data_IF_636647425931
#
_entry.id   IF_636647425931
#
_cell.length_a   1.000
_cell.length_b   1.000
_cell.length_c   1.000
_cell.angle_alpha   90.00
_cell.angle_beta   90.00
_cell.angle_gamma   90.00
#
_symmetry.space_group_name_H-M   'P 1'
#
loop_
_entity.id
_entity.type
_entity.pdbx_description
1 polymer ?
#
# COMPACT_ATOMS: atom_id res chain seq x y z
N UNK A 1 1.45 -16.37 -4.23
CA UNK A 1 1.15 -15.68 -5.71
C UNK A 1 0.07 -14.66 -5.56
N UNK A 2 0.37 -13.83 -6.19
CA UNK A 2 -0.74 -12.72 -6.43
C UNK A 2 -1.58 -12.86 -7.73
N UNK A 3 -3.48 -12.89 -7.53
CA UNK A 3 -3.88 -13.32 -8.87
C UNK A 3 -4.87 -12.01 -9.04
N UNK A 4 -5.11 -11.38 -10.43
CA UNK A 4 -6.40 -10.96 -10.46
C UNK A 4 -6.69 -11.82 -11.81
N UNK A 5 -8.35 -12.07 -11.63
CA UNK A 5 -8.91 -12.58 -12.41
C UNK A 5 -10.13 -11.70 -13.12
N UNK A 6 -10.28 -11.95 -14.60
CA UNK A 6 -11.26 -11.40 -15.00
C UNK A 6 -11.82 -9.69 -14.38
N UNK A 7 -11.11 -8.76 -14.24
CA UNK A 7 -11.47 -7.47 -12.94
C UNK A 7 -11.94 -6.65 -14.19
N UNK A 8 -13.18 -6.22 -13.95
CA UNK A 8 -14.14 -5.75 -14.35
C UNK A 8 -14.09 -3.94 -13.57
N UNK A 9 -14.29 -2.57 -13.48
CA UNK A 9 -14.22 -1.42 -13.22
C UNK A 9 -15.01 -0.77 -13.82
N UNK A 10 -15.91 0.27 -13.64
CA UNK A 10 -16.59 1.77 -13.84
C UNK A 10 -16.97 2.49 -13.03
N UNK A 11 -16.76 3.96 -13.19
CA UNK A 11 -17.04 4.79 -12.00
C UNK A 11 -18.72 5.19 -11.93
N UNK A 12 -19.47 4.78 -13.36
CA UNK A 12 -20.94 4.21 -12.78
C UNK A 12 -21.63 3.60 -13.49
N UNK A 13 -22.92 2.82 -13.44
CA UNK A 13 -23.31 2.10 -14.02
C UNK A 13 -23.81 2.18 -15.58
N UNK A 14 -23.78 2.88 -16.47
CA UNK A 14 -23.92 3.63 -17.53
C UNK A 14 -22.51 4.05 -17.81
N UNK A 15 -21.38 3.90 -17.41
CA UNK A 15 -20.19 4.64 -17.83
C UNK A 15 -19.50 3.55 -18.71
N UNK A 16 -18.94 3.71 -19.52
CA UNK A 16 -17.96 2.52 -19.78
C UNK A 16 -16.98 1.84 -19.22
N UNK A 17 -16.41 0.46 -19.10
CA UNK A 17 -15.66 -0.04 -18.52
C UNK A 17 -13.85 0.86 -18.18
N UNK A 18 -13.89 1.19 -17.30
CA UNK A 18 -12.76 1.79 -17.25
C UNK A 18 -11.03 -0.01 -17.13
N UNK A 19 -11.71 -0.35 -16.69
CA UNK A 19 -11.18 -1.86 -16.17
C UNK A 19 -12.10 -3.20 -16.96
N UNK A 20 -11.57 -4.00 -17.98
CA UNK A 20 -12.22 -4.68 -18.89
C UNK A 20 -11.55 -6.14 -19.09
N UNK A 21 -12.10 -7.06 -18.27
CA UNK A 21 -11.76 -8.35 -17.84
C UNK A 21 -9.59 -8.38 -17.74
N UNK A 22 -9.28 -7.67 -16.90
CA UNK A 22 -7.63 -7.78 -16.44
C UNK A 22 -8.15 -8.59 -16.15
N UNK A 23 -6.51 -9.54 -16.04
CA UNK A 23 -6.54 -10.62 -15.31
C UNK A 23 -4.77 -10.46 -15.77
N UNK A 24 -4.03 -10.59 -14.36
CA UNK A 24 -2.68 -10.88 -14.26
C UNK A 24 -2.32 -11.96 -13.12
N UNK A 25 -1.21 -12.69 -13.00
CA UNK A 25 -0.45 -13.13 -12.32
C UNK A 25 1.13 -12.56 -11.93
N UNK A 26 1.07 -13.30 -10.52
CA UNK A 26 2.70 -12.65 -10.20
C UNK A 26 2.91 -13.51 -8.90
N UNK A 27 4.23 -14.15 -9.36
CA UNK A 27 4.37 -14.95 -8.30
C UNK A 27 5.87 -14.32 -7.10
N UNK A 28 6.06 -15.19 -6.17
CA UNK A 28 7.08 -14.81 -5.33
C UNK A 28 7.84 -14.76 -5.66
N UNK A 29 8.04 -13.10 -5.19
CA UNK A 29 9.77 -12.36 -5.76
C UNK A 29 9.85 -11.87 -7.01
N UNK A 30 8.65 -12.12 -7.77
CA UNK A 30 8.44 -11.18 -9.24
C UNK A 30 8.24 -9.51 -9.19
N UNK A 31 8.24 -8.87 -9.98
CA UNK A 31 8.52 -7.20 -10.10
C UNK A 31 7.43 -7.42 -11.44
N UNK A 32 6.43 -6.92 -11.37
CA UNK A 32 5.11 -6.36 -12.54
C UNK A 32 5.09 -5.35 -12.36
N UNK A 33 5.30 -4.62 -13.45
CA UNK A 33 5.40 -3.25 -14.36
C UNK A 33 4.48 -3.23 -15.17
N UNK A 34 3.45 -1.92 -14.81
CA UNK A 34 2.81 -1.50 -15.67
C UNK A 34 2.43 -0.22 -16.25
N UNK A 35 2.73 -0.49 -17.68
CA UNK A 35 3.22 0.83 -18.52
C UNK A 35 1.55 0.85 -19.21
N UNK A 36 1.56 2.06 -19.67
CA UNK A 36 0.23 2.79 -19.84
C UNK A 36 0.25 4.26 -20.33
N UNK A 37 -0.17 4.74 -20.85
CA UNK A 37 -1.05 6.34 -21.46
C UNK A 37 -1.59 6.97 -19.97
N UNK A 38 -1.64 8.19 -20.33
CA UNK A 38 -2.28 8.72 -19.00
C UNK A 38 -3.93 8.36 -19.30
N UNK A 39 -4.58 7.69 -18.27
CA UNK A 39 -6.41 7.68 -18.08
C UNK A 39 -6.76 5.92 -18.65
N UNK A 40 -5.24 5.18 -18.94
CA UNK A 40 -5.42 3.71 -19.47
C UNK A 40 -5.81 2.97 -17.89
N UNK A 41 -6.43 3.44 -16.94
CA UNK A 41 -6.94 2.89 -15.81
C UNK A 41 -5.67 2.79 -14.49
N UNK A 42 -4.54 2.73 -14.83
CA UNK A 42 -3.56 2.15 -13.63
C UNK A 42 -3.93 2.57 -12.43
N UNK A 43 -4.00 4.11 -12.52
CA UNK A 43 -4.48 4.29 -10.45
C UNK A 43 -5.91 3.01 -10.16
N UNK A 44 -6.81 3.12 -11.42
CA UNK A 44 -8.34 2.47 -11.02
C UNK A 44 -7.75 1.33 -10.91
N UNK A 45 -6.63 0.15 -11.08
CA UNK A 45 -6.44 -1.40 -10.91
C UNK A 45 -5.41 -1.26 -9.52
N UNK A 46 -4.81 -0.13 -9.60
CA UNK A 46 -4.11 0.08 -8.05
C UNK A 46 -5.31 -0.13 -6.55
N UNK A 47 -6.23 0.75 -7.16
CA UNK A 47 -7.67 1.60 -6.14
C UNK A 47 -8.18 0.59 -5.81
N UNK A 48 -8.00 -0.59 -7.17
CA UNK A 48 -9.03 -2.07 -6.71
C UNK A 48 -8.42 -3.13 -5.83
N UNK A 49 -7.09 -3.09 -6.22
CA UNK A 49 -6.09 -3.99 -5.82
C UNK A 49 -6.25 -3.63 -4.43
N UNK A 50 -6.08 -2.27 -3.72
CA UNK A 50 -5.96 -1.71 -2.39
C UNK A 50 -7.16 -2.10 -1.64
N UNK A 51 -8.63 -2.02 -2.89
CA UNK A 51 -9.59 -2.17 -2.39
C UNK A 51 -10.24 -0.98 -1.95
N UNK A 52 -10.04 0.52 -2.56
CA UNK A 52 -9.97 1.65 -2.26
C UNK A 52 -11.72 1.80 -3.10
N UNK A 53 -11.69 1.10 -4.48
CA UNK A 53 -12.34 0.88 -5.61
C UNK A 53 -13.01 -0.58 -5.66
N UNK A 54 -14.21 -0.82 -5.52
CA UNK A 54 -14.96 -1.81 -5.92
C UNK A 54 -15.35 -2.70 -6.91
N UNK A 55 -14.59 -3.56 -7.33
CA UNK A 55 -14.95 -4.24 -8.88
C UNK A 55 -16.14 -4.32 -8.91
N UNK A 56 -16.66 -4.12 -9.92
CA UNK A 56 -18.28 -4.58 -10.11
C UNK A 56 -18.21 -6.37 -10.56
N UNK A 57 -17.18 -6.88 -11.19
CA UNK A 57 -16.51 -8.13 -11.73
C UNK A 57 -15.16 -8.70 -11.35
N UNK A 58 -15.28 -10.05 -11.32
CA UNK A 58 -13.39 -10.12 -11.19
C UNK A 58 -13.04 -10.46 -9.80
N UNK A 59 -12.12 -10.80 -9.54
CA UNK A 59 -11.28 -11.55 -8.49
C UNK A 59 -10.20 -10.74 -8.73
N UNK A 60 -9.84 -10.47 -7.38
CA UNK A 60 -8.04 -10.23 -6.33
C UNK A 60 -7.99 -10.91 -5.45
N UNK A 61 -7.07 -11.84 -5.58
CA UNK A 61 -6.57 -13.32 -4.22
C UNK A 61 -5.33 -12.98 -4.09
N UNK A 62 -4.64 -12.97 -3.03
CA UNK A 62 -3.28 -13.19 -2.63
C UNK A 62 -3.08 -14.48 -1.75
N UNK A 63 -2.40 -15.33 -2.22
CA UNK A 63 -1.66 -16.57 -1.82
C UNK A 63 -3.56 -17.40 -1.29
N UNK A 64 -4.06 -17.99 -2.24
CA UNK A 64 -5.48 -18.39 -2.41
C UNK A 64 -6.93 -17.38 -1.57
N UNK A 65 -6.33 -16.38 -0.89
CA UNK A 65 -7.27 -15.34 -0.03
C UNK A 65 -7.77 -14.29 -1.10
N UNK A 66 -9.50 -14.44 -1.32
CA UNK A 66 -9.63 -13.64 -1.88
C UNK A 66 -9.76 -12.28 -0.99
N UNK A 67 -8.97 -11.21 -1.93
CA UNK A 67 -9.10 -10.08 -1.36
C UNK A 67 -9.86 -9.06 -1.74
N UNK A 68 -10.68 -9.16 -2.42
CA UNK A 68 -12.40 -8.41 -2.62
C UNK A 68 -13.05 -8.62 -1.33
N UNK A 69 -13.18 -9.46 -1.03
CA UNK A 69 -13.93 -9.97 0.29
C UNK A 69 -13.26 -9.43 1.55
N UNK A 70 -12.14 -9.06 1.86
CA UNK A 70 -11.04 -9.25 2.72
C UNK A 70 -11.28 -8.07 3.92
N UNK A 71 -11.26 -8.02 5.00
CA UNK A 71 -11.56 -6.07 5.73
C UNK A 71 -10.17 -5.51 5.26
N UNK A 72 -10.14 -4.35 5.33
CA UNK A 72 -9.70 -3.77 5.68
C UNK A 72 -8.15 -3.73 6.26
N UNK A 73 -8.13 -4.20 7.47
CA UNK A 73 -7.09 -4.32 8.37
C UNK A 73 -6.50 -5.72 7.58
N UNK A 74 -7.43 -6.78 7.49
CA UNK A 74 -6.44 -7.98 6.54
C UNK A 74 -6.14 -8.11 5.66
N UNK A 75 -6.35 -6.79 4.44
CA UNK A 75 -5.91 -6.08 3.50
C UNK A 75 -4.55 -5.54 3.64
N UNK A 76 -4.73 -5.11 4.81
CA UNK A 76 -3.00 -3.93 4.54
C UNK A 76 -2.55 -4.65 5.69
N UNK A 77 -2.73 -5.87 6.45
CA UNK A 77 -1.57 -6.80 6.51
C UNK A 77 -0.71 -7.90 5.38
N UNK A 78 -1.22 -7.85 4.41
CA UNK A 78 -0.75 -8.35 2.75
C UNK A 78 -0.35 -7.53 1.43
N UNK A 79 -0.94 -6.31 1.78
CA UNK A 79 -0.58 -5.03 0.77
C UNK A 79 -0.05 -3.71 1.07
N UNK A 80 1.05 -3.56 1.29
CA UNK A 80 1.71 -2.80 1.33
C UNK A 80 1.72 -1.36 0.39
N UNK A 81 1.46 0.13 0.99
CA UNK A 81 1.46 0.40 -0.80
C UNK A 81 2.08 2.07 -0.10
N UNK A 82 2.48 2.37 -1.30
CA UNK A 82 3.95 3.74 -1.39
C UNK A 82 2.94 4.61 -2.47
N UNK A 83 2.51 5.90 -2.02
CA UNK A 83 1.67 6.64 -2.81
C UNK A 83 2.64 7.44 -3.41
N UNK A 84 2.40 8.02 -4.82
CA UNK A 84 3.02 8.70 -5.90
C UNK A 84 3.70 10.34 -5.39
N UNK A 85 2.49 10.91 -4.58
CA UNK A 85 2.42 11.76 -3.53
C UNK A 85 2.31 11.65 -2.25
N UNK A 86 3.25 11.58 -1.31
CA UNK A 86 2.99 11.46 -0.09
C UNK A 86 2.66 12.83 0.89
N UNK A 87 1.69 12.97 1.76
CA UNK A 87 1.14 14.18 2.56
C UNK A 87 1.81 13.26 4.15
N UNK A 88 2.57 13.74 4.69
CA UNK A 88 2.68 13.21 6.34
C UNK A 88 2.49 14.05 7.37
N UNK A 89 2.04 15.25 6.98
CA UNK A 89 1.45 16.36 8.01
C UNK A 89 3.01 16.54 8.59
N UNK A 90 2.56 17.10 9.80
CA UNK A 90 3.50 17.30 11.35
C UNK A 90 4.10 16.17 12.20
N UNK A 91 3.89 15.05 11.82
CA UNK A 91 4.51 13.85 12.31
C UNK A 91 5.99 13.71 12.38
N UNK A 92 6.83 13.17 13.72
CA UNK A 92 7.99 12.48 13.08
C UNK A 92 8.20 11.39 12.31
N UNK A 93 9.25 11.24 12.16
CA UNK A 93 9.52 10.32 11.03
C UNK A 93 9.03 9.12 11.90
N UNK A 94 9.38 8.82 13.61
CA UNK A 94 9.12 7.54 13.84
C UNK A 94 7.77 7.30 13.90
N UNK A 95 7.12 8.30 14.16
CA UNK A 95 5.48 7.83 14.03
C UNK A 95 5.11 7.53 12.53
N UNK A 96 5.45 9.00 11.69
CA UNK A 96 4.93 8.10 10.21
C UNK A 96 5.64 6.61 9.93
N UNK A 97 6.56 6.42 10.40
CA UNK A 97 6.70 4.74 10.57
C UNK A 97 6.05 3.71 10.91
N UNK A 98 5.77 4.46 12.28
CA UNK A 98 4.39 3.86 12.89
C UNK A 98 3.13 3.33 12.35
N UNK A 99 2.78 4.56 11.52
CA UNK A 99 1.76 4.55 11.36
C UNK A 99 1.18 3.24 10.11
N UNK A 100 2.35 2.47 9.46
CA UNK A 100 2.04 1.44 8.96
C UNK A 100 2.42 0.13 9.70
N UNK A 101 2.11 0.11 11.23
CA UNK A 101 1.68 -0.80 12.18
C UNK A 101 0.01 -0.83 12.58
N UNK A 102 -0.73 0.41 12.12
CA UNK A 102 -2.19 0.65 12.29
C UNK A 102 -2.97 -0.48 12.50
N UNK A 103 -2.49 -1.29 11.44
CA UNK A 103 -3.52 -2.55 10.79
C UNK A 103 -3.16 -3.76 11.55
N UNK A 104 -2.13 -3.89 12.77
CA UNK A 104 -1.86 -4.75 14.28
C UNK A 104 -2.05 -3.89 15.64
N UNK A 105 -2.13 -2.77 15.42
CA UNK A 105 -2.68 -2.40 16.70
C UNK A 105 -3.88 -2.76 17.57
N UNK A 106 -4.21 -3.27 18.68
CA UNK A 106 -5.14 -3.47 19.52
C UNK A 106 -5.48 -1.82 19.90
N UNK A 107 -5.81 -1.96 21.42
CA UNK A 107 -6.17 -0.43 21.55
C UNK A 107 -4.74 0.81 21.49
N UNK A 108 -3.50 -0.34 21.81
CA UNK A 108 -2.34 0.96 21.96
C UNK A 108 -1.11 0.20 20.82
N UNK A 109 -0.19 0.56 20.11
CA UNK A 109 1.40 -0.18 20.00
C UNK A 109 1.59 -0.78 20.84
N UNK A 110 1.91 -2.35 20.88
CA UNK A 110 2.83 -3.23 21.60
C UNK A 110 4.24 -2.62 21.00
N UNK A 111 4.88 -3.57 22.09
CA UNK A 111 6.40 -3.45 22.02
C UNK A 111 6.99 -4.36 20.90
N UNK A 112 6.29 -4.99 20.65
CA UNK A 112 6.64 -5.87 18.98
C UNK A 112 6.57 -4.86 18.03
N UNK A 113 5.89 -3.77 17.94
CA UNK A 113 5.27 -2.97 17.27
C UNK A 113 6.57 -1.91 17.25
N UNK A 114 6.77 -1.54 18.04
CA UNK A 114 8.20 -0.32 18.35
C UNK A 114 9.36 -1.52 17.79
N UNK A 115 9.41 -2.34 18.13
CA UNK A 115 10.62 -3.41 17.70
C UNK A 115 11.09 -3.03 16.15
N UNK A 116 9.87 -3.58 15.52
CA UNK A 116 9.23 -3.17 14.18
C UNK A 116 10.57 -1.83 13.59
N UNK A 117 9.49 -1.26 13.80
CA UNK A 117 9.67 0.37 13.77
C UNK A 117 11.36 0.63 13.89
N UNK A 118 12.23 0.71 15.07
CA UNK A 118 13.02 0.41 15.34
C UNK A 118 14.27 -0.12 14.49
N UNK A 119 14.14 -1.43 14.27
CA UNK A 119 15.01 -2.48 12.72
C UNK A 119 14.61 -1.50 11.62
N UNK A 120 13.35 -0.57 11.58
CA UNK A 120 13.09 -0.93 9.84
C UNK A 120 14.47 0.98 9.95
N UNK A 121 14.23 1.87 10.80
CA UNK A 121 14.95 2.67 11.12
C UNK A 121 16.13 2.62 11.07
N UNK A 122 16.67 1.85 11.78
CA UNK A 122 18.41 0.81 11.52
C UNK A 122 18.45 0.59 10.25
N UNK A 123 17.90 -0.50 9.71
CA UNK A 123 17.78 -1.23 8.32
C UNK A 123 17.75 0.22 7.40
N UNK A 124 17.17 1.26 7.32
CA UNK A 124 17.26 2.44 6.43
C UNK A 124 18.00 3.57 6.93
N UNK A 125 18.95 3.00 7.56
CA UNK A 125 19.93 4.23 8.17
C UNK A 125 18.95 6.12 8.68
N UNK A 126 17.82 5.60 9.25
CA UNK A 126 16.97 6.86 9.89
C UNK A 126 17.52 7.57 10.88
N UNK A 127 17.94 7.13 11.79
CA UNK A 127 18.60 7.16 13.47
C UNK A 127 18.25 8.41 13.22
N UNK A 128 19.36 9.30 12.61
CA UNK A 128 19.18 11.15 12.67
C UNK A 128 18.37 11.70 12.54
N UNK A 129 16.90 11.20 11.93
CA UNK A 129 15.46 11.91 11.36
C UNK A 129 14.77 11.49 11.96
N UNK A 130 14.76 10.09 13.21
CA UNK A 130 13.87 9.65 13.65
C UNK A 130 13.17 10.72 14.56
N UNK A 131 13.51 11.11 15.13
CA UNK A 131 12.54 12.54 15.90
C UNK A 131 12.23 13.94 15.09
N UNK A 132 13.16 14.08 14.07
CA UNK A 132 12.75 15.16 13.12
C UNK A 132 11.22 14.82 12.72
N UNK A 133 10.82 16.23 12.25
CA UNK A 133 9.29 16.65 11.25
C UNK A 133 9.63 15.69 10.06
N UNK A 134 8.78 15.32 9.48
CA UNK A 134 9.23 14.78 8.02
C UNK A 134 8.66 15.77 7.42
N UNK A 135 7.52 17.04 7.70
CA UNK A 135 7.78 18.50 6.85
C UNK A 135 8.63 18.78 6.64
N UNK A 136 10.08 19.16 7.49
CA UNK A 136 11.97 19.35 7.27
C UNK A 136 12.40 18.29 6.53
N UNK A 137 11.81 17.29 5.94
CA UNK A 137 13.06 16.54 5.36
C UNK A 137 12.60 17.06 3.63
N UNK A 138 13.97 16.99 2.82
CA UNK A 138 13.97 17.33 1.68
C UNK A 138 12.90 15.53 0.72
N UNK A 139 12.60 16.03 -0.56
CA UNK A 139 11.55 14.96 -0.91
C UNK A 139 12.52 13.83 -0.87
N UNK A 140 13.77 13.36 -1.24
CA UNK A 140 14.52 12.07 -1.59
C UNK A 140 13.96 11.66 -0.18
N UNK A 141 14.41 12.15 0.58
CA UNK A 141 14.24 11.35 2.73
C UNK A 141 12.59 11.69 2.59
N UNK A 142 11.68 11.92 2.61
CA UNK A 142 10.29 11.85 2.22
C UNK A 142 9.82 10.59 1.37
N UNK A 143 10.95 10.29 0.31
CA UNK A 143 10.23 9.02 0.30
C UNK A 143 11.00 8.12 0.28
N UNK A 144 11.73 8.27 1.26
CA UNK A 144 12.61 7.03 1.97
C UNK A 144 11.82 6.67 3.16
N UNK A 145 10.95 7.93 3.54
CA UNK A 145 10.11 7.44 4.54
C UNK A 145 8.98 6.66 4.57
N UNK A 146 8.04 7.02 3.16
CA UNK A 146 7.20 6.37 2.79
C UNK A 146 7.34 4.80 2.10
N UNK A 147 8.92 5.26 2.12
CA UNK A 147 9.07 2.83 1.90
C UNK A 147 9.21 2.47 3.22
N UNK A 148 9.73 3.34 4.18
CA UNK A 148 9.88 2.19 5.43
C UNK A 148 8.47 2.62 6.08
N UNK A 149 7.30 3.33 6.33
CA UNK A 149 6.35 3.05 6.25
C UNK A 149 5.55 1.75 5.91
N UNK A 150 5.92 1.59 4.63
CA UNK A 150 5.43 0.34 3.77
C UNK A 150 5.86 -0.79 4.29
N UNK A 151 7.46 -0.97 4.31
CA UNK A 151 8.21 -1.97 5.41
C UNK A 151 7.32 -2.23 6.41
N UNK A 152 6.89 -1.12 7.02
CA UNK A 152 6.01 -1.57 8.49
C UNK A 152 4.79 -2.67 8.84
N UNK A 153 4.45 -2.34 7.26
CA UNK A 153 2.89 -2.28 7.00
C UNK A 153 3.02 -4.32 7.06
N UNK A 154 4.02 -4.86 7.12
CA UNK A 154 4.21 -6.33 6.86
C UNK A 154 3.85 -6.97 8.18
#
# INVERSE_FOLDING_TARGET
MFKIDNLCYRYKKTSPYVLDGVSLELEKGEIGIMLGRNGAGKTTLFNSILGISRPVSGTISYDGIDMTKASRSQRARKIAYVPQNIQFGTLSVYDSIMLGRLSYFGVRAADSDRRVVENIIKEMKLEELAVRSVSELSGGERQKIAIARAMAQQ
#
